data_IF_819518363116
#
_entry.id   IF_819518363116
#
_cell.length_a   1.000
_cell.length_b   1.000
_cell.length_c   1.000
_cell.angle_alpha   90.00
_cell.angle_beta   90.00
_cell.angle_gamma   90.00
#
_symmetry.space_group_name_H-M   'P 1'
#
loop_
_entity.id
_entity.type
_entity.pdbx_description
1 polymer ?
#
# COMPACT_ATOMS: atom_id res chain seq x y z
N UNK A 1 3.96 -3.23 1.25
CA UNK A 1 4.83 -1.94 1.87
C UNK A 1 5.55 -1.73 2.81
N UNK A 2 5.06 -1.67 4.03
CA UNK A 2 5.79 -1.77 5.25
C UNK A 2 7.20 -2.20 5.32
N UNK A 3 7.00 -3.26 5.21
CA UNK A 3 8.17 -4.61 5.42
C UNK A 3 9.20 -3.96 4.36
N UNK A 4 8.89 -4.08 3.28
CA UNK A 4 9.62 -3.65 2.32
C UNK A 4 10.47 -2.51 2.21
N UNK A 5 9.59 -1.28 2.71
CA UNK A 5 10.27 0.14 2.78
C UNK A 5 11.26 -0.23 4.42
N UNK A 6 10.65 -0.51 5.31
CA UNK A 6 11.69 -1.40 6.30
C UNK A 6 13.00 -1.32 6.27
N UNK A 7 13.18 -2.66 5.28
CA UNK A 7 14.34 -3.29 4.67
C UNK A 7 15.29 -2.36 3.45
N UNK A 8 14.54 -1.20 3.50
CA UNK A 8 15.41 -0.50 2.74
C UNK A 8 15.38 0.82 3.18
N UNK A 9 15.59 0.91 4.87
CA UNK A 9 16.13 1.94 5.44
C UNK A 9 15.11 3.14 6.00
N UNK A 10 13.63 2.91 4.99
CA UNK A 10 12.96 4.10 5.18
C UNK A 10 11.86 3.99 6.06
N UNK A 11 11.56 5.34 7.31
CA UNK A 11 10.50 5.71 8.08
C UNK A 11 8.99 5.77 7.19
N UNK A 12 8.43 4.81 8.07
CA UNK A 12 6.94 4.79 7.46
C UNK A 12 5.77 5.10 8.33
N UNK A 13 4.85 5.83 7.91
CA UNK A 13 4.00 6.43 8.07
C UNK A 13 2.83 5.83 7.75
N UNK A 14 1.64 5.31 8.26
CA UNK A 14 0.58 4.36 7.91
C UNK A 14 -0.21 4.59 8.41
N UNK A 15 -1.22 4.48 7.21
CA UNK A 15 -2.83 4.82 7.83
C UNK A 15 -4.04 3.83 8.33
N UNK A 16 -4.60 3.62 9.39
CA UNK A 16 -5.32 2.28 9.84
C UNK A 16 -7.01 3.21 10.08
N UNK A 17 -7.97 1.68 10.39
CA UNK A 17 -9.19 2.20 10.35
C UNK A 17 -9.80 1.83 11.79
N UNK A 18 -8.55 1.01 12.68
CA UNK A 18 -8.96 0.96 14.27
C UNK A 18 -7.41 0.66 14.90
N UNK A 19 -7.87 0.38 16.19
CA UNK A 19 -6.43 -0.06 17.29
C UNK A 19 -6.11 -1.63 16.77
N UNK A 20 -6.65 -2.18 16.80
CA UNK A 20 -6.15 -3.77 16.15
C UNK A 20 -5.47 -3.79 15.14
N UNK A 21 -5.69 -3.24 13.90
CA UNK A 21 -4.58 -2.52 13.16
C UNK A 21 -3.92 -1.72 13.00
N UNK A 22 -3.34 -1.19 13.96
CA UNK A 22 -2.66 -0.03 14.52
C UNK A 22 -1.44 -1.11 14.97
N UNK A 23 -1.78 -2.15 16.08
CA UNK A 23 -0.99 -3.10 16.82
C UNK A 23 -0.20 -4.14 15.56
N UNK A 24 -1.10 -4.30 15.02
CA UNK A 24 -0.81 -5.06 13.76
C UNK A 24 0.26 -4.68 12.87
N UNK A 25 0.04 -3.11 12.05
CA UNK A 25 1.22 -2.35 11.25
C UNK A 25 2.37 -2.50 11.95
N UNK A 26 1.72 -1.84 13.46
CA UNK A 26 3.42 -1.67 13.84
C UNK A 26 4.44 -2.86 14.40
N UNK A 27 3.73 -4.37 14.19
CA UNK A 27 4.20 -5.77 14.37
C UNK A 27 4.85 -5.70 12.80
N UNK A 28 4.66 -5.37 11.55
CA UNK A 28 5.30 -4.91 10.26
C UNK A 28 6.53 -3.99 9.98
N UNK A 29 6.65 -2.93 11.31
CA UNK A 29 7.45 -2.19 11.27
C UNK A 29 7.63 -0.73 10.82
N UNK A 30 5.95 -0.27 10.39
CA UNK A 30 5.39 1.19 10.67
C UNK A 30 6.19 2.24 12.18
N UNK A 31 6.68 2.97 11.63
CA UNK A 31 7.17 4.31 12.75
C UNK A 31 6.03 4.82 12.96
N UNK A 32 5.19 4.85 12.22
CA UNK A 32 4.08 5.99 12.79
C UNK A 32 2.99 5.26 12.34
N UNK A 33 2.02 4.94 13.43
CA UNK A 33 0.08 5.19 12.26
C UNK A 33 -0.49 6.36 13.26
N UNK A 34 -1.42 6.66 12.00
CA UNK A 34 -2.42 7.53 11.95
C UNK A 34 -3.98 6.56 11.87
N UNK A 35 -4.52 6.81 13.19
CA UNK A 35 -6.01 6.28 12.92
C UNK A 35 -6.89 7.08 12.07
N UNK A 36 -7.12 7.24 10.74
CA UNK A 36 -7.85 8.22 9.47
C UNK A 36 -9.11 8.33 10.02
N UNK A 37 -10.16 7.53 10.96
CA UNK A 37 -11.79 7.37 11.25
C UNK A 37 -11.26 8.43 12.93
N UNK A 38 -10.40 9.00 13.09
CA UNK A 38 -10.12 9.41 13.89
C UNK A 38 -9.69 10.73 13.87
N UNK A 39 -8.67 11.15 13.14
CA UNK A 39 -7.88 12.22 13.20
C UNK A 39 -7.58 13.17 11.40
N UNK A 40 -7.24 13.71 10.91
CA UNK A 40 -7.26 13.97 9.79
C UNK A 40 -5.46 13.56 9.44
N UNK A 41 -5.24 12.71 8.42
CA UNK A 41 -4.13 11.56 8.70
C UNK A 41 -3.47 13.26 7.36
N UNK A 42 -3.73 14.07 6.17
CA UNK A 42 -2.93 15.24 6.31
C UNK A 42 -2.44 16.05 7.36
N UNK A 43 -2.97 16.13 8.36
CA UNK A 43 -2.34 17.31 9.50
C UNK A 43 -1.22 16.73 9.97
N UNK A 44 -1.99 14.79 10.79
CA UNK A 44 -1.09 14.35 10.99
C UNK A 44 0.14 14.10 10.51
N UNK A 45 0.33 13.94 9.59
CA UNK A 45 1.28 13.94 7.98
C UNK A 45 2.52 15.04 8.42
N UNK A 46 1.96 16.15 8.37
CA UNK A 46 2.59 17.30 7.89
C UNK A 46 2.84 17.44 9.44
N UNK A 47 2.42 17.09 10.90
CA UNK A 47 2.70 17.45 11.97
C UNK A 47 3.93 16.39 12.65
N UNK A 48 3.97 15.23 11.33
CA UNK A 48 5.12 13.69 11.68
C UNK A 48 6.20 14.46 11.30
N UNK A 49 6.40 15.23 9.84
CA UNK A 49 7.20 15.77 8.57
C UNK A 49 7.66 16.84 9.02
N UNK A 50 7.35 18.00 10.52
CA UNK A 50 7.45 19.55 10.74
C UNK A 50 6.89 20.26 9.30
N UNK A 51 5.85 19.87 8.98
CA UNK A 51 5.49 20.72 7.77
C UNK A 51 6.12 19.98 6.40
N UNK A 52 6.70 19.54 6.23
CA UNK A 52 7.34 19.03 5.10
C UNK A 52 6.25 18.29 4.15
N UNK A 53 5.70 17.44 4.45
CA UNK A 53 4.93 16.37 3.75
C UNK A 53 5.86 14.97 4.12
N UNK A 54 5.20 13.60 3.42
CA UNK A 54 6.12 12.54 2.82
C UNK A 54 6.58 12.74 1.72
N UNK A 55 8.02 12.31 1.36
CA UNK A 55 8.65 12.15 -0.35
C UNK A 55 7.66 11.45 -0.79
N UNK A 56 7.37 10.49 -0.73
CA UNK A 56 6.94 9.15 -1.22
C UNK A 56 5.55 9.06 -0.52
N UNK A 57 4.22 9.15 -1.15
CA UNK A 57 2.83 8.98 -1.02
C UNK A 57 2.70 7.37 -1.80
N UNK A 58 2.12 6.39 -1.06
CA UNK A 58 1.54 5.05 -2.13
C UNK A 58 0.02 5.27 -1.73
N UNK A 59 -0.57 5.34 -2.37
CA UNK A 59 -2.22 5.17 -2.59
C UNK A 59 -2.55 4.10 -2.60
N UNK A 60 -3.84 3.32 -2.10
CA UNK A 60 -4.02 1.95 -2.12
C UNK A 60 -5.60 1.84 -2.20
N UNK A 61 -5.89 3.04 -1.77
CA UNK A 61 -8.03 3.52 -1.12
C UNK A 61 -8.37 3.58 -2.45
N UNK A 62 -8.43 4.67 -2.91
CA UNK A 62 -9.09 5.50 -4.13
C UNK A 62 -9.26 6.66 -4.16
N UNK A 63 -10.02 7.40 -5.01
CA UNK A 63 -10.25 8.44 -5.79
C UNK A 63 -9.89 9.64 -4.49
N UNK A 64 -11.12 9.51 -3.68
CA UNK A 64 -11.43 10.96 -2.57
C UNK A 64 -9.59 10.74 -1.14
N UNK A 65 -8.83 9.78 -1.21
CA UNK A 65 -7.62 9.53 -0.68
C UNK A 65 -6.74 9.54 -1.55
N UNK A 66 -6.83 9.65 -2.46
CA UNK A 66 -5.62 10.40 -3.35
C UNK A 66 -5.70 11.77 -3.68
N UNK A 67 -6.89 12.57 -3.40
CA UNK A 67 -6.95 13.58 -3.77
C UNK A 67 -6.52 14.60 -2.45
N UNK A 68 -6.78 14.09 -1.42
CA UNK A 68 -5.99 14.21 -0.03
C UNK A 68 -4.59 13.85 0.37
N UNK A 69 -3.85 13.09 -0.65
CA UNK A 69 -2.71 12.58 -0.47
C UNK A 69 -1.70 13.62 -1.27
N UNK A 70 -2.42 14.32 -2.24
CA UNK A 70 -1.62 15.52 -3.11
C UNK A 70 -1.16 16.69 -1.94
N UNK A 71 -1.94 17.05 -1.08
CA UNK A 71 -1.64 17.54 0.55
C UNK A 71 -0.75 16.92 1.32
N UNK A 72 -1.12 15.96 1.05
CA UNK A 72 -0.10 15.17 2.17
C UNK A 72 1.87 14.79 1.79
N UNK A 73 1.55 15.13 0.48
CA UNK A 73 2.98 14.50 -0.58
C UNK A 73 3.53 15.53 -0.36
N UNK A 74 5.28 15.61 0.16
CA UNK A 74 6.22 17.01 -0.10
C UNK A 74 6.51 17.96 -1.15
N UNK A 75 6.75 19.21 -1.35
CA UNK A 75 7.11 19.62 -2.17
C UNK A 75 8.18 18.74 -3.00
N UNK A 76 7.84 18.41 -4.68
CA UNK A 76 8.92 17.56 -5.47
C UNK A 76 9.00 15.84 -4.77
N UNK A 77 7.99 15.56 -4.19
CA UNK A 77 7.78 14.28 -3.69
C UNK A 77 6.92 13.66 -4.67
N UNK A 78 6.59 12.46 -4.54
CA UNK A 78 6.44 11.24 -5.48
C UNK A 78 4.57 10.79 -4.75
N UNK A 79 3.72 11.05 -5.49
CA UNK A 79 2.75 10.42 -5.21
C UNK A 79 2.36 9.00 -6.55
N UNK A 80 2.44 7.90 -5.82
CA UNK A 80 1.84 6.97 -7.05
C UNK A 80 0.76 5.80 -6.18
N UNK A 81 -0.05 5.89 -7.53
CA UNK A 81 -1.48 5.07 -7.01
C UNK A 81 -1.87 3.63 -7.91
N UNK A 82 -2.13 3.04 -7.26
CA UNK A 82 -2.75 1.22 -7.67
C UNK A 82 -4.20 1.32 -8.54
N UNK A 83 -4.67 2.51 -8.10
CA UNK A 83 -6.28 2.94 -8.68
C UNK A 83 -6.81 3.86 -9.69
N UNK A 84 -7.94 4.03 -10.07
CA UNK A 84 -8.22 5.32 -11.02
C UNK A 84 -8.54 6.29 -9.85
N UNK A 85 -7.65 7.33 -9.88
CA UNK A 85 -8.13 8.88 -8.99
C UNK A 85 -9.32 9.24 -9.46
N UNK A 86 -10.14 9.34 -10.81
CA UNK A 86 -10.57 9.99 -10.60
C UNK A 86 -10.45 11.20 -11.38
N UNK A 87 -11.80 11.62 -11.93
CA UNK A 87 -11.83 13.14 -12.02
C UNK A 87 -10.91 14.22 -10.47
N UNK A 88 -9.43 14.37 -11.13
CA UNK A 88 -8.74 15.31 -10.12
C UNK A 88 -8.16 16.60 -10.53
N UNK A 89 -8.47 17.70 -9.70
CA UNK A 89 -7.95 18.82 -9.72
C UNK A 89 -6.12 18.80 -9.21
N UNK A 90 -5.14 19.00 -10.26
CA UNK A 90 -4.33 18.69 -10.26
C UNK A 90 -3.06 19.93 -10.17
N UNK A 91 -4.08 21.35 -9.69
CA UNK A 91 -3.36 22.71 -9.79
C UNK A 91 -2.47 22.85 -8.30
N UNK A 92 -2.90 21.83 -7.22
CA UNK A 92 -1.77 21.77 -6.10
C UNK A 92 -0.94 20.69 -5.84
N UNK A 93 -1.04 20.01 -6.96
CA UNK A 93 0.05 18.95 -7.80
C UNK A 93 1.20 19.74 -8.62
N UNK A 94 0.93 20.53 -9.15
CA UNK A 94 1.55 21.09 -10.29
C UNK A 94 2.24 22.33 -9.48
N UNK A 95 1.94 22.64 -7.91
CA UNK A 95 2.15 23.87 -7.28
C UNK A 95 3.66 23.18 -6.48
N UNK A 96 2.90 21.73 -6.26
CA UNK A 96 4.08 21.30 -4.89
C UNK A 96 5.18 20.64 -6.10
N UNK A 97 4.93 20.63 -7.59
CA UNK A 97 5.89 19.81 -8.30
C UNK A 97 6.06 18.61 -8.43
N UNK A 98 4.45 17.45 -8.06
CA UNK A 98 4.66 16.08 -7.74
C UNK A 98 5.16 15.66 -8.38
N UNK A 99 5.96 14.17 -8.57
CA UNK A 99 5.75 13.26 -9.90
C UNK A 99 4.78 12.28 -9.79
N UNK A 100 3.63 12.44 -10.59
CA UNK A 100 2.52 11.15 -9.96
C UNK A 100 2.55 10.45 -10.99
N UNK A 101 3.15 8.89 -10.17
CA UNK A 101 3.17 7.64 -10.69
C UNK A 101 1.48 6.71 -10.99
N UNK A 102 1.45 6.42 -11.81
CA UNK A 102 0.09 5.25 -11.74
C UNK A 102 0.48 3.33 -12.02
N UNK A 103 0.47 2.89 -11.01
CA UNK A 103 1.23 1.24 -11.12
C UNK A 103 -0.16 0.13 -10.91
N UNK A 104 -0.01 -0.36 -12.41
CA UNK A 104 -1.17 -1.66 -12.56
C UNK A 104 -0.11 -2.69 -13.02
N UNK A 105 0.15 -3.57 -11.96
CA UNK A 105 1.15 -4.79 -11.96
C UNK A 105 0.52 -5.68 -13.15
N UNK A 106 -0.38 -5.62 -13.76
CA UNK A 106 -1.43 -6.31 -14.95
C UNK A 106 -0.78 -5.95 -16.22
N UNK A 107 -0.55 -4.43 -16.52
CA UNK A 107 -0.52 -3.93 -17.56
C UNK A 107 1.02 -4.39 -18.62
N UNK A 108 1.69 -4.81 -18.29
CA UNK A 108 3.19 -5.69 -18.92
C UNK A 108 2.53 -6.83 -19.67
N UNK A 109 1.44 -7.34 -19.00
CA UNK A 109 0.50 -8.94 -19.53
C UNK A 109 -0.08 -8.67 -20.77
N UNK A 110 -1.10 -7.95 -19.91
CA UNK A 110 -2.33 -6.96 -20.76
C UNK A 110 -2.03 -6.40 -22.43
N UNK A 111 -0.55 -5.79 -21.97
CA UNK A 111 0.03 -5.10 -23.44
C UNK A 111 1.00 -5.86 -24.23
N UNK A 112 1.23 -7.03 -23.46
CA UNK A 112 2.40 -7.64 -24.20
C UNK A 112 3.66 -7.12 -24.25
N UNK A 113 4.14 -6.17 -22.94
CA UNK A 113 5.11 -5.94 -22.93
C UNK A 113 6.51 -6.91 -22.29
N UNK A 114 7.12 -7.49 -23.07
CA UNK A 114 8.03 -8.65 -22.21
C UNK A 114 9.29 -8.29 -21.74
N UNK A 115 10.07 -7.07 -21.98
CA UNK A 115 10.83 -6.69 -21.44
C UNK A 115 10.60 -5.74 -19.84
N UNK A 116 9.04 -5.41 -19.92
CA UNK A 116 8.92 -4.66 -18.52
C UNK A 116 8.28 -5.63 -17.99
N UNK A 117 7.47 -7.06 -18.40
CA UNK A 117 7.02 -7.85 -17.23
C UNK A 117 8.61 -8.90 -16.85
N UNK A 118 9.25 -9.12 -17.73
CA UNK A 118 11.06 -9.46 -17.20
C UNK A 118 11.38 -8.98 -16.02
N UNK A 119 11.23 -7.64 -15.78
CA UNK A 119 11.32 -6.31 -14.72
C UNK A 119 10.78 -6.85 -13.82
N UNK A 120 9.57 -6.99 -13.74
CA UNK A 120 8.66 -7.20 -12.58
C UNK A 120 8.52 -8.43 -12.33
N UNK A 121 8.70 -10.00 -13.30
CA UNK A 121 9.46 -11.02 -12.37
C UNK A 121 11.21 -11.51 -11.78
N UNK A 122 12.39 -9.96 -12.10
CA UNK A 122 13.06 -9.75 -11.42
C UNK A 122 13.05 -9.04 -9.71
N UNK A 123 12.18 -8.46 -9.76
CA UNK A 123 11.59 -7.71 -8.69
C UNK A 123 10.89 -8.77 -7.81
N UNK A 124 10.14 -9.48 -8.50
CA UNK A 124 9.75 -10.65 -7.46
C UNK A 124 10.30 -11.87 -6.70
N UNK A 125 11.74 -12.22 -7.59
CA UNK A 125 12.46 -12.93 -6.94
C UNK A 125 13.63 -12.55 -6.18
N UNK A 126 13.77 -11.34 -5.96
CA UNK A 126 14.42 -10.53 -5.01
C UNK A 126 13.27 -10.46 -3.73
N UNK A 127 11.80 -10.12 -3.88
CA UNK A 127 10.91 -10.57 -2.64
C UNK A 127 11.42 -11.82 -2.15
N UNK A 128 11.33 -12.77 -3.30
CA UNK A 128 11.45 -13.82 -2.99
C UNK A 128 12.50 -14.78 -1.90
N UNK A 129 13.61 -13.90 -2.43
CA UNK A 129 15.00 -14.01 -1.66
C UNK A 129 14.42 -13.41 -0.26
N UNK A 130 13.88 -12.47 -0.09
CA UNK A 130 13.46 -11.95 1.18
C UNK A 130 12.94 -12.88 1.98
N UNK A 131 11.92 -13.66 1.63
CA UNK A 131 10.88 -14.45 2.14
C UNK A 131 11.88 -15.85 2.38
N UNK A 132 13.05 -16.16 1.71
CA UNK A 132 13.73 -17.85 2.41
C UNK A 132 14.61 -16.91 3.40
N UNK A 133 15.42 -15.65 3.34
CA UNK A 133 15.73 -15.28 4.33
C UNK A 133 15.20 -14.84 5.38
N UNK A 134 13.77 -14.78 5.36
CA UNK A 134 12.89 -14.61 7.28
C UNK A 134 13.18 -13.32 7.07
N UNK A 135 13.42 -12.50 5.94
CA UNK A 135 13.31 -10.62 6.37
C UNK A 135 12.01 -10.19 5.67
N UNK A 136 11.27 -11.05 4.81
CA UNK A 136 9.46 -10.63 4.70
C UNK A 136 9.11 -11.47 4.83
N UNK A 137 7.87 -11.29 5.55
CA UNK A 137 6.89 -12.35 5.72
C UNK A 137 5.15 -11.85 5.42
N UNK A 138 4.61 -13.25 4.98
CA UNK A 138 3.13 -13.13 4.70
C UNK A 138 2.50 -13.38 5.79
N UNK A 139 1.50 -12.21 6.26
CA UNK A 139 0.87 -12.73 7.14
C UNK A 139 -0.81 -13.20 6.46
N UNK A 140 -0.84 -14.57 6.66
CA UNK A 140 -2.01 -15.64 6.15
C UNK A 140 -3.18 -15.57 7.39
N UNK A 141 -4.19 -14.70 7.36
CA UNK A 141 -5.20 -14.62 8.49
C UNK A 141 -5.54 -16.05 8.39
N UNK A 142 -6.15 -16.26 7.15
CA UNK A 142 -7.38 -17.09 7.30
C UNK A 142 -6.81 -18.97 5.92
N UNK A 143 -6.89 -19.48 6.33
CA UNK A 143 -6.28 -20.59 5.07
C UNK A 143 -7.60 -21.77 4.90
N UNK A 144 -8.36 -21.81 3.96
CA UNK A 144 -9.99 -22.16 3.61
C UNK A 144 -9.64 -23.38 2.41
N UNK A 145 -10.67 -24.63 2.61
CA UNK A 145 -10.53 -25.18 1.24
C UNK A 145 -10.99 -24.28 -0.11
N UNK A 146 -10.81 -24.75 -1.06
CA UNK A 146 -11.41 -24.19 -2.27
C UNK A 146 -12.38 -24.58 -1.96
N UNK A 147 -13.02 -25.31 -1.88
CA UNK A 147 -14.64 -25.69 -2.04
C UNK A 147 -15.40 -24.26 -0.66
N UNK A 148 -14.67 -23.59 -0.20
CA UNK A 148 -15.18 -22.56 0.74
C UNK A 148 -15.03 -21.20 0.36
N UNK A 149 -14.28 -21.14 -0.92
CA UNK A 149 -14.27 -19.72 -2.05
C UNK A 149 -14.89 -18.46 -1.32
N UNK A 150 -16.47 -19.09 -1.44
CA UNK A 150 -17.76 -17.98 -1.27
C UNK A 150 -17.48 -17.12 0.45
N UNK A 151 -17.29 -18.37 1.05
CA UNK A 151 -17.33 -17.88 2.29
C UNK A 151 -16.32 -16.90 2.47
N UNK A 152 -14.90 -17.31 2.10
CA UNK A 152 -13.57 -15.87 1.91
C UNK A 152 -13.94 -14.88 1.36
N UNK A 153 -14.61 -14.94 -0.17
CA UNK A 153 -15.04 -13.25 -0.21
C UNK A 153 -16.60 -12.73 0.68
N UNK A 154 -17.05 -13.58 1.42
CA UNK A 154 -17.78 -12.81 2.03
C UNK A 154 -17.31 -12.57 3.26
N UNK A 155 -15.93 -12.88 3.49
CA UNK A 155 -15.09 -12.58 4.88
C UNK A 155 -14.46 -11.48 4.53
N UNK A 156 -14.31 -11.26 3.53
CA UNK A 156 -13.07 -10.04 2.60
C UNK A 156 -14.44 -8.66 2.87
N UNK A 157 -15.57 -9.61 2.29
CA UNK A 157 -16.56 -8.06 2.05
C UNK A 157 -17.02 -7.12 3.54
N UNK A 158 -17.19 -8.17 4.66
CA UNK A 158 -17.33 -7.87 6.00
C UNK A 158 -16.11 -6.73 6.72
N UNK A 159 -14.54 -6.67 5.82
CA UNK A 159 -13.56 -6.12 6.25
C UNK A 159 -12.90 -6.17 7.59
N UNK A 160 -13.31 -7.68 7.81
CA UNK A 160 -12.59 -8.47 8.78
C UNK A 160 -11.20 -9.06 8.79
N UNK A 161 -10.58 -8.97 7.36
CA UNK A 161 -9.22 -9.62 7.30
C UNK A 161 -8.24 -8.50 6.93
N UNK A 162 -7.17 -8.82 8.24
CA UNK A 162 -6.20 -8.64 8.11
C UNK A 162 -4.99 -9.45 7.76
N UNK A 163 -4.15 -9.23 6.41
CA UNK A 163 -3.31 -9.98 5.68
C UNK A 163 -4.15 -10.71 4.61
N UNK A 164 -3.61 -11.86 4.02
CA UNK A 164 -4.30 -13.00 2.86
C UNK A 164 -5.20 -14.07 3.82
N UNK A 165 -6.55 -13.75 2.72
CA UNK A 165 -6.98 -15.03 2.77
C UNK A 165 -6.58 -16.33 1.77
N UNK A 166 -5.71 -17.25 2.09
CA UNK A 166 -5.64 -18.38 1.31
C UNK A 166 -6.93 -19.30 0.91
N UNK A 167 -6.52 -20.18 -0.73
CA UNK A 167 -7.54 -21.16 -0.65
C UNK A 167 -6.55 -22.56 -0.98
N UNK A 168 -6.99 -23.57 0.15
CA UNK A 168 -6.30 -24.47 -0.13
C UNK A 168 -7.05 -25.63 -1.39
N UNK A 169 -6.56 -25.77 -2.49
CA UNK A 169 -6.30 -26.65 -3.47
C UNK A 169 -6.15 -28.40 -3.34
N UNK A 170 -5.38 -28.50 -2.32
CA UNK A 170 -4.83 -30.11 -1.85
C UNK A 170 -6.22 -30.62 -1.18
N UNK A 171 -6.92 -31.72 -1.93
CA UNK A 171 -7.99 -32.65 -0.86
C UNK A 171 -7.33 -33.68 0.42
#
# INVERSE_FOLDING_TARGET
AIQIAKLLGVRVITTVSNVEKSEFVKHLGADEVINYRQEDFVARVNELTEGKGADLVVDTVGAEVFKQSIAATAHFGRLVTLLDPGPVDLSEARLRNLLIGFELMLTPMLRNLDIARARQVAMLNHCADWIDQGKLHIHVSQQLPLAQAAKAHSLMDAGHVTGKVVLDIRH
#
